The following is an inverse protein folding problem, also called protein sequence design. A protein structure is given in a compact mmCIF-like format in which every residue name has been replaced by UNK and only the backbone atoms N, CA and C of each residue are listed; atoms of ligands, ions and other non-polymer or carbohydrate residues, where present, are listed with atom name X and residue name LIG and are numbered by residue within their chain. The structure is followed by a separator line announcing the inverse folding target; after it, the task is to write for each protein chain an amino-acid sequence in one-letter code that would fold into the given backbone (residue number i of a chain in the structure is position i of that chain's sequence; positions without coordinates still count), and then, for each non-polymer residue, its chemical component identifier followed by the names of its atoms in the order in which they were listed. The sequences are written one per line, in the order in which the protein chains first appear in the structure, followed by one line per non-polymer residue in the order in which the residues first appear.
data_IF_989596938739
#
_entry.id   IF_989596938739
#
_cell.length_a   1.000
_cell.length_b   1.000
_cell.length_c   1.000
_cell.angle_alpha   90.00
_cell.angle_beta   90.00
_cell.angle_gamma   90.00
#
_symmetry.space_group_name_H-M   'P 1'
#
loop_
_entity.id
_entity.type
_entity.pdbx_description
1 polymer ?
#
# COMPACT_ATOMS: atom_id res chain seq x y z
N UNK A 1 14.46 10.07 -2.09
CA UNK A 1 13.17 8.57 -2.38
C UNK A 1 11.73 9.74 -1.91
N UNK A 2 11.10 10.08 -3.13
CA UNK A 2 9.77 10.32 -2.71
C UNK A 2 8.98 8.99 -2.35
N UNK A 3 8.18 9.37 -2.13
CA UNK A 3 7.10 7.76 -2.23
C UNK A 3 5.54 8.23 -3.17
N UNK A 4 5.40 7.53 -4.29
CA UNK A 4 4.25 7.82 -5.34
C UNK A 4 3.11 6.73 -4.45
N UNK A 5 2.71 6.14 -3.06
CA UNK A 5 1.54 5.13 -2.63
C UNK A 5 0.85 6.17 -2.10
N UNK A 6 -0.19 6.36 -2.63
CA UNK A 6 -1.29 7.04 -1.50
C UNK A 6 -1.59 5.98 -0.33
N UNK A 7 -1.34 4.60 -0.65
CA UNK A 7 -2.21 3.96 1.05
C UNK A 7 -0.65 4.12 1.83
N UNK A 8 0.33 4.20 1.40
CA UNK A 8 1.44 4.20 2.02
C UNK A 8 1.62 5.70 3.17
N UNK A 9 0.73 6.46 2.90
CA UNK A 9 0.67 7.86 3.78
C UNK A 9 -0.12 7.51 5.00
N UNK A 10 -0.43 6.60 5.18
CA UNK A 10 -1.39 6.25 6.56
C UNK A 10 -0.88 5.83 7.58
N UNK A 11 -0.76 5.94 9.07
CA UNK A 11 0.19 5.68 10.13
C UNK A 11 -0.52 4.38 10.41
N UNK A 12 -1.52 4.24 10.65
CA UNK A 12 -2.41 3.21 11.03
C UNK A 12 -2.79 1.83 9.86
N UNK A 13 -2.18 1.90 8.76
CA UNK A 13 -1.66 0.88 7.98
C UNK A 13 -0.55 0.64 7.68
N UNK A 14 0.38 0.59 8.56
CA UNK A 14 1.57 0.33 7.82
C UNK A 14 2.48 -1.02 7.59
N UNK A 15 1.81 -1.81 7.99
CA UNK A 15 1.94 -3.54 7.56
C UNK A 15 1.09 -3.57 6.48
N UNK A 16 -0.26 -3.24 6.35
CA UNK A 16 -1.04 -3.20 4.95
C UNK A 16 -1.02 -2.39 4.04
N UNK A 17 -0.19 -1.04 3.95
CA UNK A 17 0.48 -0.45 2.47
C UNK A 17 2.15 -1.24 2.52
N UNK A 18 2.83 -2.05 3.62
CA UNK A 18 3.92 -2.58 3.35
C UNK A 18 4.62 -1.38 3.24
N UNK A 19 4.29 -0.17 4.03
CA UNK A 19 5.38 0.85 4.99
C UNK A 19 6.32 0.39 5.48
N UNK A 20 7.61 0.16 4.53
CA UNK A 20 9.17 -0.27 5.23
C UNK A 20 9.71 1.02 5.96
N UNK A 21 8.87 1.15 7.64
CA UNK A 21 9.31 1.60 8.22
C UNK A 21 10.84 1.86 8.57
N UNK A 22 10.93 0.30 9.00
CA UNK A 22 12.92 0.29 9.44
C UNK A 22 13.92 0.10 8.75
N UNK A 23 13.27 0.58 6.97
CA UNK A 23 14.47 0.30 5.75
C UNK A 23 15.04 1.47 5.71
N UNK A 24 15.44 2.23 7.18
CA UNK A 24 16.88 3.13 7.01
C UNK A 24 18.01 2.57 6.33
N UNK A 25 18.22 3.18 5.13
CA UNK A 25 19.49 2.84 4.71
C UNK A 25 19.97 4.10 4.68
N UNK A 26 21.24 4.44 5.48
CA UNK A 26 22.43 5.40 5.39
C UNK A 26 22.59 6.55 4.19
N UNK A 27 22.49 7.54 4.67
CA UNK A 27 22.46 8.53 3.48
C UNK A 27 21.14 8.85 2.32
N UNK A 28 19.72 7.58 2.79
CA UNK A 28 18.81 7.51 1.84
C UNK A 28 17.87 8.71 2.57
N UNK A 29 16.61 9.83 2.20
CA UNK A 29 16.02 10.10 2.80
C UNK A 29 14.40 9.60 2.25
N UNK A 30 13.87 8.69 2.76
CA UNK A 30 11.88 8.67 2.21
C UNK A 30 11.09 9.46 3.07
N UNK A 31 10.96 9.73 1.78
CA UNK A 31 9.52 11.20 2.38
C UNK A 31 8.21 10.66 1.27
N UNK A 32 7.28 10.64 2.32
CA UNK A 32 5.73 10.09 2.04
C UNK A 32 4.66 11.67 1.62
N UNK A 33 3.89 11.52 0.73
CA UNK A 33 3.15 12.84 0.73
C UNK A 33 2.73 13.41 1.48
N UNK A 34 2.14 12.82 2.64
CA UNK A 34 1.43 12.90 3.72
C UNK A 34 1.62 12.40 4.83
N UNK A 35 0.95 12.41 5.86
CA UNK A 35 1.38 11.46 7.23
C UNK A 35 0.15 11.54 7.99
N UNK A 36 -1.18 10.51 7.46
CA UNK A 36 -2.95 10.51 7.35
C UNK A 36 -3.10 9.46 8.29
N UNK A 37 -4.35 9.69 8.74
CA UNK A 37 -5.09 8.24 9.48
C UNK A 37 -6.18 7.76 8.58
N UNK A 38 -6.94 6.75 8.66
CA UNK A 38 -8.20 6.26 8.09
C UNK A 38 -9.25 7.62 8.37
N UNK A 39 -8.91 7.97 9.60
CA UNK A 39 -10.18 8.93 10.07
C UNK A 39 -10.04 9.90 9.37
N UNK A 40 -9.16 10.04 7.86
CA UNK A 40 -9.35 11.52 7.23
C UNK A 40 -9.47 11.09 5.76
N UNK A 41 -10.66 9.42 5.79
CA UNK A 41 -10.72 9.10 4.55
C UNK A 41 -9.66 8.80 3.25
N UNK A 42 -10.31 7.79 2.22
CA UNK A 42 -9.80 8.04 1.11
C UNK A 42 -8.67 9.36 0.58
N UNK A 43 -7.50 9.15 0.63
CA UNK A 43 -6.28 10.18 0.48
C UNK A 43 -6.46 10.65 -1.23
N UNK A 44 -7.44 11.38 -1.97
CA UNK A 44 -7.90 11.47 -3.08
C UNK A 44 -6.32 11.99 -4.29
N UNK A 45 -6.74 11.31 -5.03
CA UNK A 45 -5.89 10.70 -6.44
C UNK A 45 -5.24 12.04 -6.83
N UNK A 46 -6.08 13.69 -7.25
CA UNK A 46 -5.47 14.55 -7.79
C UNK A 46 -4.84 15.47 -6.47
N UNK A 47 -5.64 15.14 -5.12
CA UNK A 47 -4.73 15.78 -4.00
C UNK A 47 -3.06 15.00 -3.81
N UNK A 48 -3.31 13.70 -4.06
CA UNK A 48 -2.07 13.43 -4.56
C UNK A 48 -0.68 13.47 -4.88
N UNK A 49 -0.96 13.89 -6.41
CA UNK A 49 -0.61 13.97 -7.23
C UNK A 49 -0.18 16.01 -6.87
N UNK A 50 -1.33 16.82 -6.63
CA UNK A 50 -0.42 18.26 -6.08
C UNK A 50 0.66 17.96 -5.50
N UNK A 51 -0.01 17.27 -4.46
CA UNK A 51 1.65 17.00 -3.64
C UNK A 51 2.87 16.57 -3.42
N UNK A 52 2.49 15.65 -4.55
CA UNK A 52 3.66 14.85 -5.11
C UNK A 52 4.21 15.98 -5.66
N UNK A 53 3.54 16.68 -6.92
CA UNK A 53 4.60 17.82 -7.42
C UNK A 53 5.02 18.96 -7.04
N UNK A 54 4.27 19.41 -5.95
CA UNK A 54 5.17 20.45 -4.52
C UNK A 54 6.21 19.80 -3.85
N UNK A 55 6.57 18.62 -3.40
CA UNK A 55 7.58 17.70 -3.22
C UNK A 55 8.74 17.83 -4.38
N UNK A 56 7.85 17.39 -5.08
CA UNK A 56 9.45 16.82 -6.05
C UNK A 56 10.15 17.92 -6.56
N UNK A 57 9.12 19.42 -6.64
CA UNK A 57 9.86 20.80 -7.49
C UNK A 57 10.49 21.29 -6.08
N UNK A 58 10.05 21.25 -4.36
CA UNK A 58 11.13 21.57 -3.82
C UNK A 58 12.62 21.05 -3.04
N UNK A 59 12.68 19.93 -4.10
CA UNK A 59 13.66 19.38 -4.01
C UNK A 59 14.59 19.39 -5.19
N UNK A 60 14.02 19.39 -6.09
CA UNK A 60 14.86 19.88 -7.35
C UNK A 60 15.15 21.63 -7.10
N UNK A 61 14.28 22.50 -7.08
CA UNK A 61 14.92 23.57 -6.58
C UNK A 61 16.44 24.11 -5.79
N UNK A 62 16.25 22.90 -4.93
CA UNK A 62 17.35 23.20 -4.06
C UNK A 62 18.73 22.24 -4.52
N UNK A 63 18.57 21.66 -5.62
CA UNK A 63 19.74 21.03 -6.65
C UNK A 63 20.04 19.32 -6.52
N UNK A 64 19.09 19.12 -5.51
CA UNK A 64 18.80 17.33 -5.24
C UNK A 64 18.61 16.51 -5.99
N UNK A 65 18.82 15.53 -6.08
CA UNK A 65 18.77 14.35 -6.91
C UNK A 65 17.61 13.97 -6.55
N UNK A 66 16.19 13.20 -7.05
CA UNK A 66 15.05 12.79 -6.53
C UNK A 66 14.72 11.61 -7.25
N UNK A 67 14.78 10.15 -6.71
CA UNK A 67 13.87 9.43 -6.78
C UNK A 67 12.48 8.95 -6.70
N UNK A 68 11.34 9.17 -7.77
CA UNK A 68 10.37 8.82 -7.11
C UNK A 68 9.75 7.83 -7.41
N UNK A 69 9.75 6.27 -6.31
CA UNK A 69 9.33 5.37 -6.43
C UNK A 69 7.78 5.18 -6.26
N UNK A 70 6.67 4.06 -6.15
CA UNK A 70 5.87 4.03 -5.64
C UNK A 70 4.92 2.75 -6.66
N UNK A 71 3.40 2.58 -6.57
CA UNK A 71 2.77 1.46 -6.94
C UNK A 71 1.55 2.37 -7.44
N UNK A 72 1.01 3.19 -7.12
CA UNK A 72 -0.32 3.59 -6.99
C UNK A 72 -0.12 3.90 -8.36
N UNK A 73 -1.39 3.08 -8.81
CA UNK A 73 -1.68 3.21 -10.55
C UNK A 73 -2.44 4.97 -11.00
N UNK A 74 -3.37 5.02 -9.87
CA UNK A 74 -4.04 6.42 -10.34
C UNK A 74 -3.29 7.65 -10.10
N UNK A 75 -2.36 7.84 -9.03
CA UNK A 75 -1.13 8.52 -8.92
C UNK A 75 -0.12 8.98 -9.52
N UNK A 76 0.32 7.59 -10.56
CA UNK A 76 1.45 7.30 -11.78
C UNK A 76 0.87 7.88 -13.03
N UNK A 77 -0.28 7.00 -13.39
CA UNK A 77 -1.28 7.22 -14.44
C UNK A 77 -1.34 9.12 -14.70
N UNK A 78 -1.60 9.69 -13.53
CA UNK A 78 -1.78 11.15 -13.56
C UNK A 78 -0.50 11.72 -13.49
N UNK A 79 0.74 11.46 -13.13
CA UNK A 79 1.76 12.00 -13.40
C UNK A 79 2.67 11.60 -14.95
N UNK A 80 2.19 10.90 -15.14
CA UNK A 80 2.64 10.45 -16.64
C UNK A 80 2.42 11.10 -18.13
N UNK A 81 0.42 11.38 -17.33
CA UNK A 81 0.11 12.42 -18.18
C UNK A 81 0.57 14.32 -18.06
N UNK A 82 1.76 14.53 -17.23
CA UNK A 82 2.00 15.27 -17.16
C UNK A 82 3.94 15.99 -17.57
N UNK A 83 4.20 14.50 -17.64
CA UNK A 83 5.69 14.30 -17.70
C UNK A 83 6.16 15.38 -18.89
N UNK A 84 5.33 15.76 -20.04
CA UNK A 84 5.81 16.64 -20.76
C UNK A 84 5.29 17.99 -20.15
N UNK A 85 5.09 18.55 -19.10
CA UNK A 85 4.94 19.50 -18.79
C UNK A 85 5.34 20.00 -17.30
N UNK A 86 6.50 18.88 -16.95
CA UNK A 86 7.03 18.87 -15.92
C UNK A 86 8.12 20.22 -15.56
N UNK A 87 7.83 21.39 -14.65
CA UNK A 87 9.28 22.12 -14.87
C UNK A 87 10.69 21.66 -14.71
N UNK A 88 11.08 19.99 -14.62
CA UNK A 88 12.29 19.52 -14.60
C UNK A 88 12.20 18.60 -15.52
N UNK A 89 13.76 17.97 -15.80
CA UNK A 89 13.90 16.48 -16.68
C UNK A 89 13.32 15.35 -15.68
N UNK A 90 13.17 14.19 -16.15
CA UNK A 90 12.50 13.10 -15.50
C UNK A 90 13.13 12.04 -16.43
N UNK A 91 13.27 11.03 -15.78
CA UNK A 91 13.70 10.05 -16.83
C UNK A 91 12.88 8.60 -15.58
N UNK A 92 12.39 7.87 -17.18
CA UNK A 92 11.27 7.18 -16.43
C UNK A 92 11.95 5.49 -16.81
N UNK A 93 11.22 4.22 -15.45
CA UNK A 93 12.13 3.14 -15.57
C UNK A 93 10.90 2.36 -15.32
N UNK A 94 10.27 1.68 -16.05
CA UNK A 94 9.58 0.97 -15.44
C UNK A 94 9.78 -0.80 -15.68
N UNK A 95 9.18 -1.14 -14.35
CA UNK A 95 9.80 -2.34 -13.56
C UNK A 95 8.49 -3.55 -14.48
N UNK A 96 9.16 -5.10 -15.13
CA UNK A 96 8.43 -5.47 -16.06
C UNK A 96 7.64 -6.43 -14.97
N UNK A 97 6.76 -6.83 -14.91
CA UNK A 97 6.41 -8.31 -14.07
C UNK A 97 6.83 -9.59 -15.31
N UNK A 98 8.21 -9.97 -15.03
CA UNK A 98 8.12 -11.11 -16.01
C UNK A 98 7.77 -12.47 -16.39
N UNK A 99 7.43 -12.88 -14.46
CA UNK A 99 6.99 -14.21 -14.81
C UNK A 99 5.61 -14.19 -13.82
N UNK A 100 4.34 -14.46 -14.04
CA UNK A 100 3.04 -14.12 -13.45
C UNK A 100 3.22 -15.15 -12.58
N UNK A 101 4.05 -16.44 -12.91
CA UNK A 101 3.98 -17.93 -11.56
C UNK A 101 4.84 -17.65 -10.58
N UNK A 102 5.50 -16.74 -10.97
CA UNK A 102 6.88 -16.36 -9.83
C UNK A 102 6.54 -15.44 -9.12
N UNK A 103 5.67 -13.51 -9.76
CA UNK A 103 5.22 -12.65 -9.34
C UNK A 103 4.46 -13.18 -8.64
N UNK A 104 3.32 -14.11 -9.07
CA UNK A 104 1.97 -14.50 -7.41
C UNK A 104 2.73 -15.06 -6.56
N UNK A 105 3.83 -15.99 -6.46
CA UNK A 105 4.20 -16.93 -5.26
C UNK A 105 4.87 -15.66 -4.75
N UNK A 106 5.71 -14.64 -4.89
CA UNK A 106 6.18 -13.63 -4.38
C UNK A 106 5.08 -13.02 -3.77
N UNK A 107 4.27 -12.39 -4.49
CA UNK A 107 2.80 -11.61 -3.42
C UNK A 107 2.08 -12.71 -2.70
N UNK A 108 2.31 -13.90 -2.71
CA UNK A 108 1.30 -14.55 -1.73
C UNK A 108 2.44 -14.74 -0.09
N UNK A 109 3.54 -14.80 -0.36
CA UNK A 109 4.75 -14.87 0.50
C UNK A 109 4.70 -13.66 1.25
N UNK A 110 4.68 -12.46 0.53
CA UNK A 110 4.31 -11.06 1.46
C UNK A 110 3.17 -11.39 2.12
N UNK A 111 2.21 -11.72 1.52
CA UNK A 111 0.87 -11.58 2.35
C UNK A 111 0.55 -12.05 3.46
N UNK A 112 1.30 -13.62 3.29
CA UNK A 112 1.61 -14.31 4.92
C UNK A 112 2.51 -13.99 5.66
N UNK A 113 3.33 -13.09 5.27
CA UNK A 113 4.21 -12.20 6.14
C UNK A 113 3.25 -10.92 6.94
N UNK A 114 2.27 -10.38 6.06
CA UNK A 114 1.55 -9.33 6.83
C UNK A 114 0.73 -9.55 7.29
N UNK A 115 0.10 -11.54 7.30
CA UNK A 115 -1.11 -11.45 8.16
C UNK A 115 -0.10 -12.19 9.23
N UNK A 116 0.90 -12.60 9.20
CA UNK A 116 2.04 -13.13 10.52
C UNK A 116 2.06 -12.21 11.43
N UNK A 117 2.59 -10.83 10.87
CA UNK A 117 3.07 -9.72 11.64
C UNK A 117 4.22 -9.68 11.76
N UNK A 118 4.52 -8.69 12.78
CA UNK A 118 6.07 -8.44 13.16
C UNK A 118 6.22 -8.73 14.85
N UNK A 119 7.41 -8.29 15.39
CA UNK A 119 7.68 -9.25 16.55
C UNK A 119 6.91 -7.81 18.03
N UNK A 120 6.36 -7.15 17.22
CA UNK A 120 5.51 -6.07 18.33
C UNK A 120 4.13 -6.59 18.38
N UNK A 121 3.72 -7.38 17.71
CA UNK A 121 2.41 -8.31 17.01
C UNK A 121 1.38 -7.12 16.08
N UNK A 122 2.03 -6.39 15.59
CA UNK A 122 1.07 -6.08 14.81
C UNK A 122 1.19 -6.67 13.16
N UNK A 123 -0.10 -6.84 13.11
CA UNK A 123 -0.33 -7.21 11.62
C UNK A 123 -1.39 -6.75 10.64
N UNK A 124 -1.91 -7.27 9.00
CA UNK A 124 -2.39 -6.69 8.71
C UNK A 124 -4.30 -7.17 9.19
N UNK A 125 -4.59 -8.61 9.94
CA UNK A 125 -5.39 -8.02 10.75
C UNK A 125 -5.84 -7.48 12.05
N UNK A 126 -5.10 -7.22 12.57
CA UNK A 126 -4.68 -5.87 13.64
C UNK A 126 -5.28 -4.47 13.61
N UNK A 127 -4.75 -4.68 11.97
CA UNK A 127 -4.61 -3.33 11.73
C UNK A 127 -6.52 -3.40 11.18
N UNK A 128 -6.78 -3.80 9.88
CA UNK A 128 -7.74 -4.07 9.94
C UNK A 128 -8.97 -3.70 10.98
N UNK A 129 -8.73 -4.50 11.76
CA UNK A 129 -10.05 -4.84 13.27
C UNK A 129 -10.19 -3.44 13.78
N UNK A 130 -8.85 -2.32 14.25
CA UNK A 130 -8.55 -0.72 14.56
C UNK A 130 -9.47 -0.39 13.37
N UNK A 131 -9.18 -0.42 12.22
CA UNK A 131 -9.67 0.62 10.86
C UNK A 131 -11.60 0.06 11.08
N UNK A 132 -12.10 -0.85 11.47
CA UNK A 132 -13.12 -1.63 10.89
C UNK A 132 -13.81 -1.30 11.53
N UNK A 133 -13.60 -0.83 12.81
CA UNK A 133 -14.65 -0.09 14.44
C UNK A 133 -14.93 1.45 13.55
N UNK A 134 -14.28 1.95 12.81
CA UNK A 134 -14.52 3.46 11.97
C UNK A 134 -15.39 3.03 11.06
N UNK A 135 -16.72 2.90 11.26
CA UNK A 135 -17.76 2.52 10.42
C UNK A 135 -18.18 3.48 9.14
N UNK A 136 -17.81 4.98 9.65
CA UNK A 136 -17.66 5.72 8.19
C UNK A 136 -16.83 5.63 7.22
N UNK A 137 -15.61 4.55 7.71
CA UNK A 137 -14.47 4.65 6.33
C UNK A 137 -14.92 3.11 6.04
N UNK A 138 -15.57 2.19 6.27
CA UNK A 138 -15.77 1.02 5.75
C UNK A 138 -15.59 0.77 3.94
N UNK A 139 -16.40 1.98 3.25
CA UNK A 139 -16.04 1.99 2.22
C UNK A 139 -14.78 2.17 1.25
N UNK A 140 -13.62 2.95 2.38
CA UNK A 140 -12.73 3.11 1.87
C UNK A 140 -11.97 1.93 2.30
N UNK A 141 -11.73 1.74 3.70
CA UNK A 141 -10.73 0.60 4.13
C UNK A 141 -11.18 -0.92 2.78
N UNK A 142 -12.61 -1.10 2.20
CA UNK A 142 -12.92 -2.09 1.33
C UNK A 142 -12.89 -2.43 0.16
N UNK A 143 -11.98 -0.77 -0.11
CA UNK A 143 -11.58 -0.44 -1.47
C UNK A 143 -9.68 -0.66 -1.27
N UNK A 144 -9.38 -1.09 -0.21
CA UNK A 144 -7.62 -1.15 0.01
C UNK A 144 -7.39 -2.97 -0.35
N UNK A 145 -6.54 -2.87 -1.48
CA UNK A 145 -6.49 -4.27 -2.01
C UNK A 145 -5.50 -4.61 -1.01
N UNK A 146 -5.94 -6.04 -0.72
CA UNK A 146 -5.54 -7.00 0.51
C UNK A 146 -6.59 -7.15 1.77
N UNK A 147 -7.01 -5.93 2.34
CA UNK A 147 -8.30 -5.71 3.40
C UNK A 147 -9.85 -6.06 2.85
N UNK A 148 -9.74 -5.99 1.54
CA UNK A 148 -11.24 -6.30 0.39
C UNK A 148 -11.11 -8.34 0.61
N UNK A 149 -10.01 -8.73 0.74
CA UNK A 149 -9.93 -9.91 0.39
C UNK A 149 -10.03 -11.14 1.81
N UNK A 150 -9.76 -10.19 3.16
CA UNK A 150 -10.13 -10.11 4.37
C UNK A 150 -11.53 -10.11 4.52
N UNK A 151 -12.18 -9.08 4.20
CA UNK A 151 -13.67 -8.81 4.72
C UNK A 151 -13.90 -10.08 3.35
N UNK A 152 -13.91 -9.85 2.64
CA UNK A 152 -14.56 -11.30 1.65
C UNK A 152 -14.73 -12.61 2.35
N UNK A 153 -13.14 -13.09 3.14
CA UNK A 153 -13.53 -13.91 3.59
C UNK A 153 -14.02 -13.95 5.46
N UNK A 154 -14.25 -13.11 5.51
CA UNK A 154 -14.53 -12.39 7.12
C UNK A 154 -16.71 -13.07 6.63
N UNK A 155 -16.81 -12.07 5.63
CA UNK A 155 -18.46 -12.58 5.16
C UNK A 155 -19.07 -13.62 4.73
N UNK A 156 -17.80 -14.85 4.42
CA UNK A 156 -17.64 -16.14 3.41
C UNK A 156 -18.01 -17.05 5.05
N UNK A 157 -17.29 -16.50 5.83
CA UNK A 157 -17.10 -17.47 7.15
C UNK A 157 -18.08 -17.12 8.34
N UNK A 158 -18.65 -15.96 8.11
CA UNK A 158 -19.60 -14.97 9.01
C UNK A 158 -18.79 -14.76 10.12
N UNK A 159 -17.35 -14.15 10.29
CA UNK A 159 -16.90 -13.67 11.10
C UNK A 159 -16.64 -12.53 11.12
N UNK A 160 -16.66 -12.11 11.84
CA UNK A 160 -15.54 -9.98 12.12
C UNK A 160 -14.49 -10.07 11.84
N UNK A 161 -14.06 -8.67 11.27
CA UNK A 161 -12.68 -8.57 11.89
C UNK A 161 -12.13 -8.66 12.92
N UNK A 162 -12.73 -7.92 14.10
CA UNK A 162 -12.21 -8.22 15.05
C UNK A 162 -11.83 -9.59 15.26
N UNK A 163 -12.79 -10.56 15.23
CA UNK A 163 -13.15 -11.91 15.90
C UNK A 163 -11.96 -13.05 15.06
N UNK A 164 -11.81 -12.23 13.73
CA UNK A 164 -10.47 -13.04 13.22
C UNK A 164 -9.27 -12.45 13.49
N UNK A 165 -8.86 -11.24 13.90
CA UNK A 165 -7.30 -10.58 14.33
C UNK A 165 -7.26 -11.14 15.58
N UNK A 166 -8.06 -11.71 16.68
CA UNK A 166 -8.42 -12.28 17.97
C UNK A 166 -7.62 -13.90 17.94
N UNK A 167 -7.94 -14.40 16.60
CA UNK A 167 -7.54 -15.75 16.49
C UNK A 167 -6.29 -15.98 15.90
N UNK A 168 -5.72 -17.60 16.75
CA UNK A 168 -4.68 -18.06 15.69
C UNK A 168 -5.39 -18.46 14.63
N UNK A 169 -4.76 -17.82 13.99
CA UNK A 169 -4.84 -18.53 12.35
C UNK A 169 -3.94 -20.13 11.84
N UNK A 170 -4.59 -21.04 11.68
CA UNK A 170 -4.36 -22.17 11.20
C UNK A 170 -3.45 -21.94 10.08
N UNK A 171 -2.51 -22.98 9.51
CA UNK A 171 -1.79 -22.82 8.61
C UNK A 171 -2.71 -23.01 7.19
N UNK A 172 -3.53 -23.63 7.56
CA UNK A 172 -5.05 -23.51 6.09
C UNK A 172 -5.72 -22.35 6.02
N UNK A 173 -6.17 -21.60 6.84
CA UNK A 173 -6.93 -19.99 6.78
C UNK A 173 -5.75 -18.78 6.66
N UNK A 174 -4.14 -19.20 7.07
CA UNK A 174 -2.91 -18.07 6.83
C UNK A 174 -3.04 -18.54 4.97
N UNK A 175 -2.64 -19.67 4.71
CA UNK A 175 -2.55 -19.49 3.09
C UNK A 175 -3.67 -19.42 2.03
N UNK A 176 -4.79 -19.65 2.32
CA UNK A 176 -6.13 -19.81 2.17
C UNK A 176 -6.12 -17.60 1.39
N UNK A 177 -6.03 -17.15 2.99
CA UNK A 177 -5.77 -15.83 2.72
C UNK A 177 -4.79 -15.30 2.00
N UNK A 178 -3.76 -15.61 2.27
CA UNK A 178 -2.65 -15.15 1.72
C UNK A 178 -2.67 -15.73 -0.14
N UNK A 179 -3.26 -16.30 -0.67
CA UNK A 179 -3.79 -16.99 -1.85
C UNK A 179 -4.56 -16.12 -2.68
N UNK A 180 -5.65 -15.69 -1.55
CA UNK A 180 -6.67 -15.05 -1.88
C UNK A 180 -6.03 -13.15 -2.44
N UNK A 181 -5.19 -12.72 -1.17
CA UNK A 181 -4.53 -11.10 -1.80
C UNK A 181 -3.60 -11.55 -2.80
N UNK A 182 -2.70 -13.09 -2.78
CA UNK A 182 -1.53 -12.89 -3.59
C UNK A 182 -2.21 -12.72 -5.23
N UNK A 183 -3.40 -13.25 -5.52
CA UNK A 183 -4.33 -13.05 -6.69
C UNK A 183 -4.61 -11.50 -7.39
N UNK A 184 -5.74 -10.70 -6.32
CA UNK A 184 -5.59 -9.46 -6.03
C UNK A 184 -4.52 -8.89 -6.50
N UNK A 185 -3.71 -8.95 -5.63
CA UNK A 185 -2.25 -8.18 -6.15
C UNK A 185 -1.73 -8.50 -7.74
N UNK A 186 -1.78 -9.68 -7.68
CA UNK A 186 -1.44 -9.73 -9.52
C UNK A 186 -2.45 -9.02 -10.34
N UNK A 187 -3.36 -9.28 -10.26
CA UNK A 187 -5.04 -8.63 -10.93
C UNK A 187 -4.26 -7.38 -10.96
N UNK A 188 -4.03 -6.30 -9.71
CA UNK A 188 -3.49 -5.10 -9.39
C UNK A 188 -2.23 -4.77 -10.35
N UNK A 189 -1.39 -5.62 -10.49
CA UNK A 189 -0.35 -5.27 -10.69
C UNK A 189 0.27 -5.14 -12.16
N UNK A 190 -0.67 -6.06 -12.99
CA UNK A 190 -0.98 -6.10 -14.67
C UNK A 190 -2.13 -5.15 -15.12
N UNK A 191 -2.62 -4.33 -14.43
CA UNK A 191 -3.84 -3.07 -15.19
C UNK A 191 -2.50 -1.68 -15.32
#
# INVERSE_FOLDING_TARGET
IVVADRIQCYSDLLVTSGRAFDAKVEGLNRVWLDNRTIHQGNFDPDEAFDRLIKVLTSYVDRGEAVVMEGGSISLILRFAQTISNLPFPAVVNVMPIPDRQHYFAQQCARARQMLRGDSTGRNLLTELAEAWVLGDQHNFIASVAGLDCVLDWCATHSVTPEELANRDLTTEVLDELAASMGGRYVEHGVL
#
